data_IF_447673861948
#
_entry.id   IF_447673861948
#
_cell.length_a   1.000
_cell.length_b   1.000
_cell.length_c   1.000
_cell.angle_alpha   90.00
_cell.angle_beta   90.00
_cell.angle_gamma   90.00
#
_symmetry.space_group_name_H-M   'P 1'
#
loop_
_entity.id
_entity.type
_entity.pdbx_description
1 polymer ?
#
# COMPACT_ATOMS: atom_id res chain seq x y z
N UNK A 1 -50.22 119.73 -31.41
CA UNK A 1 -50.92 118.75 -32.53
C UNK A 1 -49.07 118.51 -32.53
N UNK A 2 -48.13 118.81 -32.47
CA UNK A 2 -46.85 117.76 -32.06
C UNK A 2 -46.87 117.15 -31.22
N UNK A 3 -47.26 117.79 -30.00
CA UNK A 3 -46.80 116.67 -28.66
C UNK A 3 -47.39 115.26 -28.50
N UNK A 4 -49.44 115.66 -29.18
CA UNK A 4 -49.84 114.62 -29.02
C UNK A 4 -49.34 113.35 -29.95
N UNK A 5 -48.78 113.96 -31.00
CA UNK A 5 -48.31 112.82 -32.14
C UNK A 5 -46.75 111.97 -31.67
N UNK A 6 -46.32 112.99 -30.40
CA UNK A 6 -44.83 112.51 -29.83
C UNK A 6 -44.99 111.51 -28.69
N UNK A 7 -46.38 111.52 -28.09
CA UNK A 7 -46.91 110.84 -26.71
C UNK A 7 -47.34 109.65 -27.57
N UNK A 8 -48.54 109.38 -28.60
CA UNK A 8 -48.66 108.39 -28.75
C UNK A 8 -47.94 107.57 -29.48
N UNK A 9 -46.71 107.75 -30.22
CA UNK A 9 -45.23 107.69 -31.02
C UNK A 9 -44.73 106.61 -29.59
N UNK A 10 -44.32 107.48 -28.15
CA UNK A 10 -43.70 106.86 -27.08
C UNK A 10 -44.61 106.00 -26.48
N UNK A 11 -45.99 105.86 -26.97
CA UNK A 11 -46.83 104.87 -25.80
C UNK A 11 -47.26 103.97 -26.94
N UNK A 12 -46.86 104.16 -28.33
CA UNK A 12 -46.90 102.57 -29.54
C UNK A 12 -45.29 101.71 -29.32
N UNK A 13 -44.41 102.72 -28.76
CA UNK A 13 -43.13 102.27 -28.68
C UNK A 13 -43.05 101.21 -27.77
N UNK A 14 -43.55 102.11 -26.30
CA UNK A 14 -43.70 101.66 -24.99
C UNK A 14 -44.93 99.87 -25.08
N UNK A 15 -45.96 100.17 -25.57
CA UNK A 15 -46.72 99.11 -26.12
C UNK A 15 -45.90 98.01 -27.14
N UNK A 16 -45.87 98.05 -27.99
CA UNK A 16 -44.32 97.09 -28.54
C UNK A 16 -43.55 96.78 -28.19
N UNK A 17 -42.45 97.26 -27.06
CA UNK A 17 -41.55 96.84 -26.12
C UNK A 17 -42.30 96.03 -25.08
N UNK A 18 -43.38 96.21 -24.33
CA UNK A 18 -43.90 95.40 -23.50
C UNK A 18 -44.45 94.20 -24.61
N UNK A 19 -44.97 94.19 -25.44
CA UNK A 19 -45.57 93.16 -26.69
C UNK A 19 -44.19 92.22 -26.67
N UNK A 20 -43.04 92.47 -26.86
CA UNK A 20 -41.83 91.77 -27.08
C UNK A 20 -41.36 91.60 -26.06
N UNK A 21 -41.16 92.05 -24.68
CA UNK A 21 -40.91 91.56 -24.05
C UNK A 21 -41.96 90.40 -23.08
N UNK A 22 -43.29 90.33 -23.62
CA UNK A 22 -44.13 89.50 -23.04
C UNK A 22 -44.12 88.34 -24.18
N UNK A 23 -43.84 88.27 -25.46
CA UNK A 23 -43.57 87.66 -26.58
C UNK A 23 -42.42 86.63 -26.00
N UNK A 24 -41.12 87.46 -25.78
CA UNK A 24 -39.90 87.05 -24.97
C UNK A 24 -40.29 85.77 -23.51
N UNK A 25 -40.48 86.05 -22.84
CA UNK A 25 -41.15 85.59 -22.10
C UNK A 25 -41.99 84.30 -21.52
N UNK A 26 -43.07 84.26 -22.96
CA UNK A 26 -43.62 83.34 -23.20
C UNK A 26 -42.61 81.93 -23.99
N UNK A 27 -42.08 82.42 -24.81
CA UNK A 27 -40.96 82.03 -25.39
C UNK A 27 -39.88 80.91 -24.82
N UNK A 28 -39.75 82.10 -23.38
CA UNK A 28 -38.68 81.47 -22.45
C UNK A 28 -39.38 80.26 -21.31
N UNK A 29 -40.59 80.63 -21.06
CA UNK A 29 -41.52 79.93 -20.79
C UNK A 29 -41.94 78.11 -21.23
N UNK A 30 -42.21 78.57 -22.75
CA UNK A 30 -42.67 77.58 -23.52
C UNK A 30 -41.48 76.43 -23.55
N UNK A 31 -39.93 76.62 -24.19
CA UNK A 31 -38.90 76.77 -23.61
C UNK A 31 -38.55 75.71 -22.79
N UNK A 32 -38.78 76.35 -21.30
CA UNK A 32 -38.48 76.10 -19.88
C UNK A 32 -39.66 74.87 -19.84
N UNK A 33 -40.76 74.82 -19.82
CA UNK A 33 -41.77 73.21 -20.23
C UNK A 33 -40.86 72.49 -20.42
N UNK A 34 -40.78 72.60 -22.07
CA UNK A 34 -40.29 71.70 -22.70
C UNK A 34 -39.20 70.84 -22.40
N UNK A 35 -38.06 71.66 -21.77
CA UNK A 35 -36.77 71.14 -21.29
C UNK A 35 -37.39 70.31 -19.97
N UNK A 36 -38.60 70.88 -19.20
CA UNK A 36 -39.00 69.88 -17.78
C UNK A 36 -39.51 68.45 -18.61
N UNK A 37 -40.36 69.13 -18.96
CA UNK A 37 -40.98 67.46 -19.71
C UNK A 37 -40.08 66.81 -20.50
N UNK A 38 -39.32 66.66 -21.30
CA UNK A 38 -37.87 66.04 -21.86
C UNK A 38 -37.31 65.55 -20.73
N UNK A 39 -36.62 66.42 -19.49
CA UNK A 39 -36.15 65.87 -18.36
C UNK A 39 -36.79 64.65 -17.62
N UNK A 40 -38.01 64.84 -17.05
CA UNK A 40 -39.42 63.85 -16.81
C UNK A 40 -39.46 62.74 -17.50
N UNK A 41 -39.18 63.03 -18.90
CA UNK A 41 -39.37 61.84 -19.55
C UNK A 41 -38.20 60.33 -19.55
N UNK A 42 -36.89 61.71 -20.10
CA UNK A 42 -35.65 61.01 -19.00
C UNK A 42 -35.62 60.25 -18.27
N UNK A 43 -35.94 60.79 -17.03
CA UNK A 43 -36.31 60.13 -15.59
C UNK A 43 -37.24 59.41 -15.12
N UNK A 44 -38.12 59.26 -16.19
CA UNK A 44 -39.21 57.82 -16.36
C UNK A 44 -38.64 56.84 -17.16
N UNK A 45 -37.45 56.55 -17.85
CA UNK A 45 -37.13 56.33 -18.19
C UNK A 45 -36.03 55.39 -17.85
N UNK A 46 -35.66 56.25 -16.96
CA UNK A 46 -34.42 55.79 -16.30
C UNK A 46 -34.92 55.18 -15.28
N UNK A 47 -36.00 55.40 -14.06
CA UNK A 47 -36.93 54.72 -13.43
C UNK A 47 -37.40 53.36 -13.52
N UNK A 48 -37.67 53.42 -15.59
CA UNK A 48 -37.91 52.21 -15.63
C UNK A 48 -36.73 51.25 -16.00
N UNK A 49 -35.34 51.43 -15.80
CA UNK A 49 -33.89 50.97 -15.90
C UNK A 49 -33.40 51.08 -17.34
N UNK A 50 -33.94 52.06 -18.35
CA UNK A 50 -33.15 51.86 -19.59
C UNK A 50 -32.09 53.07 -19.50
N UNK A 51 -30.96 52.71 -19.08
CA UNK A 51 -29.76 53.64 -19.35
C UNK A 51 -29.16 54.14 -20.89
N UNK A 52 -29.60 53.63 -21.69
CA UNK A 52 -29.46 53.84 -23.19
C UNK A 52 -29.99 55.18 -23.44
N UNK A 53 -30.75 55.94 -22.61
CA UNK A 53 -31.23 57.36 -22.62
C UNK A 53 -30.08 58.18 -23.04
N UNK A 54 -30.22 58.85 -23.71
CA UNK A 54 -29.35 60.47 -23.95
C UNK A 54 -30.01 61.09 -23.96
N UNK A 55 -29.92 62.38 -22.71
CA UNK A 55 -30.67 63.39 -23.55
C UNK A 55 -30.16 64.03 -24.65
N UNK A 56 -31.07 64.07 -25.96
CA UNK A 56 -30.55 64.08 -27.02
C UNK A 56 -30.63 65.59 -27.27
N UNK A 57 -30.20 65.95 -28.26
CA UNK A 57 -30.09 67.66 -28.78
C UNK A 57 -31.16 68.51 -28.79
N UNK A 58 -32.04 68.78 -27.81
CA UNK A 58 -32.89 69.37 -28.07
C UNK A 58 -33.43 70.37 -26.59
N UNK A 59 -32.62 70.02 -25.38
CA UNK A 59 -32.50 70.97 -24.63
C UNK A 59 -31.71 72.17 -24.85
N UNK A 60 -32.27 73.47 -24.78
CA UNK A 60 -31.93 74.23 -24.70
C UNK A 60 -30.55 75.10 -24.34
N UNK A 61 -29.68 75.58 -24.62
CA UNK A 61 -28.03 76.12 -24.51
C UNK A 61 -28.01 76.30 -22.83
N UNK A 62 -29.35 76.95 -22.46
CA UNK A 62 -29.70 77.76 -20.96
C UNK A 62 -29.71 75.93 -19.92
N UNK A 63 -29.95 75.02 -20.64
CA UNK A 63 -29.78 74.04 -19.56
C UNK A 63 -28.67 72.80 -19.81
N UNK A 64 -27.90 73.35 -20.53
CA UNK A 64 -26.80 72.21 -20.64
C UNK A 64 -25.86 71.61 -19.25
N UNK A 65 -26.03 72.68 -18.13
CA UNK A 65 -25.36 72.08 -16.77
C UNK A 65 -26.25 70.69 -16.57
N UNK A 66 -27.14 70.70 -16.11
CA UNK A 66 -28.09 69.50 -15.81
C UNK A 66 -28.55 68.77 -17.08
N UNK A 67 -28.80 68.82 -18.38
CA UNK A 67 -28.43 67.83 -18.98
C UNK A 67 -26.23 67.16 -18.53
N UNK A 68 -26.22 67.68 -18.69
CA UNK A 68 -24.55 67.14 -18.29
C UNK A 68 -24.70 66.26 -16.73
N UNK A 69 -24.79 66.36 -16.01
CA UNK A 69 -24.73 66.19 -14.81
C UNK A 69 -26.01 64.80 -15.11
N UNK A 70 -27.21 64.88 -15.57
CA UNK A 70 -27.92 63.59 -15.91
C UNK A 70 -27.06 62.88 -16.51
N UNK A 71 -26.56 62.77 -17.87
CA UNK A 71 -26.12 62.29 -18.89
C UNK A 71 -24.91 61.66 -18.45
N UNK A 72 -23.79 62.32 -16.97
CA UNK A 72 -22.80 61.67 -16.72
C UNK A 72 -23.29 60.80 -15.60
N UNK A 73 -24.56 60.72 -15.21
CA UNK A 73 -24.71 60.31 -13.92
C UNK A 73 -25.28 58.32 -14.25
N UNK A 74 -26.23 58.88 -15.58
CA UNK A 74 -26.71 57.47 -16.76
C UNK A 74 -25.51 56.74 -17.21
N UNK A 75 -24.67 57.53 -17.55
CA UNK A 75 -22.63 56.85 -17.75
C UNK A 75 -22.51 56.36 -16.83
N UNK A 76 -22.16 57.28 -15.11
CA UNK A 76 -21.68 56.00 -14.04
C UNK A 76 -22.26 55.03 -13.77
N UNK A 77 -23.95 55.12 -13.51
CA UNK A 77 -24.94 53.89 -13.15
C UNK A 77 -24.78 52.92 -13.97
N UNK A 78 -24.20 53.01 -15.42
CA UNK A 78 -24.26 52.50 -16.25
C UNK A 78 -22.80 51.41 -16.05
N UNK A 79 -21.66 52.34 -16.12
CA UNK A 79 -20.54 51.43 -15.77
C UNK A 79 -20.44 50.76 -14.65
N UNK A 80 -21.35 51.23 -13.69
CA UNK A 80 -21.48 50.69 -12.11
C UNK A 80 -22.22 49.13 -12.25
N UNK A 81 -23.16 49.30 -13.22
CA UNK A 81 -24.15 48.30 -13.23
C UNK A 81 -23.45 47.08 -13.99
N UNK A 82 -22.63 47.42 -14.98
CA UNK A 82 -21.97 47.14 -16.09
C UNK A 82 -21.09 45.63 -15.73
N UNK A 83 -20.21 46.33 -14.69
CA UNK A 83 -18.84 46.03 -13.79
C UNK A 83 -19.90 44.99 -12.72
N UNK A 84 -20.96 45.08 -12.31
CA UNK A 84 -21.62 44.44 -11.46
C UNK A 84 -22.40 42.64 -12.72
N UNK A 85 -22.52 43.12 -13.43
CA UNK A 85 -23.22 42.12 -14.53
C UNK A 85 -21.75 41.29 -14.64
N UNK A 86 -20.39 42.12 -14.81
CA UNK A 86 -19.30 40.87 -15.21
C UNK A 86 -18.77 40.13 -13.90
N UNK A 87 -18.63 40.79 -13.12
CA UNK A 87 -18.53 40.31 -11.60
C UNK A 87 -19.36 38.99 -11.37
N UNK A 88 -21.03 39.01 -11.65
CA UNK A 88 -21.81 38.03 -11.38
C UNK A 88 -21.28 36.61 -12.31
N UNK A 89 -21.48 37.05 -13.77
CA UNK A 89 -21.03 36.16 -14.41
C UNK A 89 -19.65 35.35 -14.31
N UNK A 90 -18.85 36.39 -13.95
CA UNK A 90 -17.24 35.77 -12.63
C UNK A 90 -17.81 34.37 -11.66
N UNK A 91 -18.53 35.14 -11.13
CA UNK A 91 -18.86 33.99 -9.70
C UNK A 91 -19.84 32.74 -10.62
N UNK A 92 -20.60 33.22 -11.49
CA UNK A 92 -21.69 31.92 -11.74
C UNK A 92 -20.64 30.96 -12.77
N UNK A 93 -19.30 31.30 -13.43
CA UNK A 93 -18.68 30.93 -14.08
C UNK A 93 -17.75 29.78 -12.81
N UNK A 94 -17.54 30.73 -11.92
CA UNK A 94 -16.56 29.82 -11.16
C UNK A 94 -16.99 28.95 -9.67
N UNK A 95 -18.80 29.29 -9.74
CA UNK A 95 -19.80 28.12 -9.00
C UNK A 95 -19.78 27.05 -10.17
N UNK A 96 -20.11 27.04 -11.14
CA UNK A 96 -20.17 25.95 -12.32
C UNK A 96 -18.92 25.12 -12.33
N UNK A 97 -17.66 25.74 -11.97
CA UNK A 97 -16.81 24.98 -12.44
C UNK A 97 -16.13 24.64 -10.65
N UNK A 98 -16.71 24.86 -9.82
CA UNK A 98 -16.74 24.17 -7.86
C UNK A 98 -17.61 22.84 -8.24
N UNK A 99 -18.89 23.54 -8.41
CA UNK A 99 -19.12 21.81 -8.98
C UNK A 99 -19.34 20.72 -9.72
N UNK A 100 -18.17 21.11 -10.76
CA UNK A 100 -17.52 20.05 -11.37
C UNK A 100 -16.89 19.44 -10.76
N UNK A 101 -15.53 20.27 -10.44
CA UNK A 101 -14.52 19.80 -9.05
C UNK A 101 -15.09 19.02 -8.21
N UNK A 102 -16.12 19.06 -7.62
CA UNK A 102 -16.59 18.61 -6.84
C UNK A 102 -17.24 17.12 -7.07
N UNK A 103 -18.23 16.88 -7.97
CA UNK A 103 -18.96 15.87 -8.62
C UNK A 103 -17.30 14.92 -8.98
N UNK A 104 -16.25 15.19 -9.35
CA UNK A 104 -15.44 14.44 -9.26
C UNK A 104 -14.57 14.36 -8.39
N UNK A 105 -14.57 15.20 -6.98
CA UNK A 105 -14.04 14.58 -5.89
C UNK A 105 -14.99 13.69 -5.33
N UNK A 106 -16.16 13.38 -5.71
CA UNK A 106 -17.19 12.32 -4.92
C UNK A 106 -16.73 11.42 -5.55
N UNK A 107 -16.60 11.33 -7.12
CA UNK A 107 -16.36 10.14 -7.75
C UNK A 107 -15.00 9.39 -7.50
N UNK A 108 -13.74 10.31 -7.36
CA UNK A 108 -12.82 9.67 -6.49
C UNK A 108 -12.66 9.12 -5.11
N UNK A 109 -13.37 9.97 -3.99
CA UNK A 109 -13.58 9.19 -2.76
C UNK A 109 -14.63 8.19 -2.86
N UNK A 110 -15.35 8.09 -3.35
CA UNK A 110 -16.10 6.79 -3.36
C UNK A 110 -15.20 5.67 -3.88
N UNK A 111 -14.45 5.60 -5.26
CA UNK A 111 -13.35 4.96 -5.35
C UNK A 111 -11.96 4.67 -4.40
N UNK A 112 -11.91 5.56 -3.94
CA UNK A 112 -10.90 5.31 -2.50
C UNK A 112 -11.75 4.70 -1.70
N UNK A 113 -12.68 4.90 -1.16
CA UNK A 113 -13.51 3.91 -0.32
C UNK A 113 -13.47 2.47 -0.41
N UNK A 114 -13.75 1.96 -1.69
CA UNK A 114 -13.98 0.64 -2.35
C UNK A 114 -12.41 0.17 -2.38
N UNK A 115 -11.30 0.97 -2.73
CA UNK A 115 -10.28 0.25 -2.30
C UNK A 115 -9.72 0.45 -0.84
N UNK A 116 -10.45 0.78 -0.14
CA UNK A 116 -9.57 1.03 0.91
C UNK A 116 -10.83 -0.59 2.02
N UNK A 117 -11.86 -0.85 1.37
CA UNK A 117 -12.37 -1.82 1.78
C UNK A 117 -11.60 -3.21 1.29
N UNK A 118 -11.52 -3.10 0.25
CA UNK A 118 -10.14 -4.19 -0.53
C UNK A 118 -9.13 -4.31 0.29
N UNK A 119 -8.61 -3.52 0.80
CA UNK A 119 -7.41 -3.23 1.28
C UNK A 119 -7.21 -3.48 2.61
N UNK A 120 -8.30 -3.12 3.39
CA UNK A 120 -8.51 -4.04 4.59
C UNK A 120 -9.02 -5.28 4.87
N UNK A 121 -9.72 -5.57 4.02
CA UNK A 121 -10.23 -7.08 3.89
C UNK A 121 -8.65 -7.87 3.37
N UNK A 122 -7.87 -7.16 2.85
CA UNK A 122 -6.39 -8.23 2.10
C UNK A 122 -5.95 -8.37 3.31
N UNK A 123 -5.53 -7.14 3.99
CA UNK A 123 -4.71 -7.09 4.92
C UNK A 123 -5.17 -7.84 6.29
N UNK A 124 -6.41 -7.66 6.63
CA UNK A 124 -6.70 -9.02 7.76
C UNK A 124 -6.40 -10.47 7.00
N UNK A 125 -6.76 -11.24 6.06
CA UNK A 125 -6.43 -11.92 5.63
C UNK A 125 -4.87 -12.70 5.55
N UNK A 126 -4.17 -11.44 5.64
CA UNK A 126 -2.45 -11.76 5.69
C UNK A 126 -2.40 -11.32 6.89
N UNK A 127 -3.06 -10.67 8.03
CA UNK A 127 -3.02 -10.58 9.77
C UNK A 127 -3.41 -12.21 9.95
N UNK A 128 -4.14 -12.73 9.53
CA UNK A 128 -4.93 -14.25 10.21
C UNK A 128 -3.61 -15.23 9.42
N UNK A 129 -2.91 -15.50 8.17
CA UNK A 129 -2.18 -15.96 8.08
C UNK A 129 -0.83 -15.92 8.60
N UNK A 130 -0.38 -14.85 9.09
CA UNK A 130 0.55 -14.07 10.00
C UNK A 130 0.69 -14.71 11.13
N UNK A 131 -0.40 -15.05 12.10
CA UNK A 131 -0.86 -15.37 13.06
C UNK A 131 -0.83 -17.07 13.00
N UNK A 132 -1.33 -17.35 12.37
CA UNK A 132 -1.60 -19.16 12.38
C UNK A 132 0.21 -19.77 11.55
N UNK A 133 0.62 -18.72 11.14
CA UNK A 133 2.32 -18.95 10.83
C UNK A 133 3.10 -18.76 11.79
N UNK A 134 2.92 -18.07 12.95
CA UNK A 134 3.49 -17.95 14.30
C UNK A 134 2.43 -19.22 15.10
N UNK A 135 1.42 -19.44 15.75
CA UNK A 135 1.70 -21.10 16.11
C UNK A 135 1.74 -22.15 15.49
N UNK A 136 2.14 -22.37 13.88
CA UNK A 136 2.66 -23.23 13.60
C UNK A 136 4.14 -23.50 13.81
N UNK A 137 4.87 -22.44 14.04
CA UNK A 137 6.38 -22.54 14.62
C UNK A 137 6.01 -22.59 15.79
N UNK A 138 5.28 -22.60 16.64
CA UNK A 138 5.35 -22.57 17.92
C UNK A 138 5.07 -24.58 17.77
N UNK A 139 4.19 -24.86 17.36
CA UNK A 139 3.85 -26.57 17.01
C UNK A 139 5.70 -27.24 16.42
N UNK A 140 5.78 -26.62 15.87
CA UNK A 140 6.88 -27.11 14.93
C UNK A 140 8.21 -27.25 16.12
N UNK A 141 8.42 -25.86 16.66
CA UNK A 141 9.29 -25.87 17.60
C UNK A 141 9.16 -26.86 18.55
N UNK A 142 7.71 -27.28 19.40
CA UNK A 142 7.58 -28.17 20.67
C UNK A 142 7.85 -29.79 19.68
N UNK A 143 7.81 -30.11 18.44
CA UNK A 143 8.03 -31.31 18.04
C UNK A 143 9.59 -31.34 17.63
N UNK A 144 10.20 -30.39 17.21
CA UNK A 144 11.39 -30.87 17.34
C UNK A 144 12.21 -30.54 18.56
N UNK A 145 11.61 -30.02 19.42
CA UNK A 145 12.10 -30.36 20.95
C UNK A 145 11.89 -31.89 21.29
N UNK A 146 10.68 -32.27 20.84
CA UNK A 146 10.46 -34.15 21.20
C UNK A 146 11.66 -34.88 20.50
N UNK A 147 11.97 -34.61 18.98
CA UNK A 147 12.55 -35.57 18.25
C UNK A 147 14.32 -35.07 18.89
N UNK A 148 14.59 -34.06 19.32
CA UNK A 148 15.89 -33.91 20.29
C UNK A 148 15.95 -34.72 21.12
N UNK A 149 15.00 -34.56 21.78
CA UNK A 149 14.57 -35.38 23.39
C UNK A 149 14.89 -37.12 23.26
N UNK A 150 14.14 -37.63 22.27
CA UNK A 150 14.11 -38.77 21.79
C UNK A 150 15.67 -39.08 20.91
N UNK A 151 16.44 -38.50 20.27
CA UNK A 151 17.46 -38.45 19.32
C UNK A 151 18.64 -38.54 20.95
N UNK A 152 18.59 -37.90 21.92
CA UNK A 152 19.46 -37.75 23.22
C UNK A 152 18.93 -39.03 23.98
N UNK A 153 18.19 -39.38 23.81
CA UNK A 153 17.81 -41.09 24.76
C UNK A 153 18.24 -42.05 23.89
N UNK A 154 18.49 -42.04 23.08
CA UNK A 154 18.75 -42.79 21.63
C UNK A 154 20.06 -43.12 21.35
N UNK A 155 20.49 -41.89 21.74
CA UNK A 155 22.45 -41.63 21.66
C UNK A 155 22.87 -42.22 23.37
N UNK A 156 22.14 -41.93 24.05
CA UNK A 156 22.30 -42.75 25.35
C UNK A 156 22.16 -44.38 25.42
N UNK A 157 21.22 -44.66 25.03
CA UNK A 157 21.06 -46.15 24.59
C UNK A 157 21.97 -46.63 23.76
N UNK A 158 22.54 -46.32 23.09
CA UNK A 158 23.90 -46.59 21.83
C UNK A 158 25.15 -46.92 22.84
N UNK A 159 25.40 -45.33 23.21
CA UNK A 159 26.41 -45.77 24.52
C UNK A 159 26.43 -47.01 25.44
N UNK A 160 25.38 -47.60 26.25
CA UNK A 160 25.32 -48.06 27.01
C UNK A 160 25.32 -49.79 25.72
N UNK A 161 24.98 -49.71 24.40
CA UNK A 161 24.99 -50.98 23.98
C UNK A 161 26.49 -51.23 23.77
N UNK A 162 27.45 -50.16 22.77
CA UNK A 162 28.15 -50.32 22.57
C UNK A 162 29.52 -50.60 23.93
N UNK A 163 29.09 -50.43 25.17
CA UNK A 163 29.61 -51.03 26.18
C UNK A 163 29.43 -52.46 26.16
N UNK A 164 28.38 -52.99 26.41
CA UNK A 164 27.79 -54.23 26.46
C UNK A 164 28.20 -55.31 25.23
N UNK A 165 28.61 -54.71 24.07
CA UNK A 165 29.61 -55.14 22.77
C UNK A 165 30.52 -55.81 23.22
N UNK A 166 31.56 -54.57 23.91
CA UNK A 166 33.23 -54.28 24.24
C UNK A 166 33.02 -55.75 25.22
N UNK A 167 32.42 -55.20 26.40
CA UNK A 167 32.27 -56.61 27.51
C UNK A 167 32.10 -58.53 26.65
N UNK A 168 31.46 -58.27 25.50
CA UNK A 168 31.38 -59.20 25.08
C UNK A 168 32.46 -59.56 24.11
N UNK A 169 32.92 -59.01 23.27
CA UNK A 169 34.33 -58.60 22.94
C UNK A 169 35.25 -59.44 23.96
N UNK A 170 35.94 -58.84 24.74
CA UNK A 170 36.53 -59.14 25.77
C UNK A 170 36.62 -60.38 26.53
N UNK A 171 35.01 -60.55 26.65
CA UNK A 171 34.73 -62.45 26.77
C UNK A 171 35.18 -63.39 25.96
N UNK A 172 34.88 -63.05 24.77
CA UNK A 172 35.55 -63.49 23.59
C UNK A 172 36.73 -63.98 23.52
N UNK A 173 37.53 -62.82 23.84
CA UNK A 173 39.04 -63.22 23.94
C UNK A 173 39.53 -63.78 25.33
N UNK A 174 39.11 -64.02 26.64
CA UNK A 174 39.63 -64.51 27.53
C UNK A 174 38.91 -66.01 27.28
N UNK A 175 37.75 -66.51 26.38
CA UNK A 175 37.12 -68.38 26.34
C UNK A 175 38.56 -68.48 25.58
N UNK A 176 39.08 -67.51 24.61
CA UNK A 176 40.15 -68.24 23.36
C UNK A 176 41.23 -68.54 23.57
N UNK A 177 41.25 -67.43 24.81
CA UNK A 177 42.64 -67.65 25.75
C UNK A 177 42.56 -69.12 25.98
N UNK A 178 41.77 -69.49 26.93
CA UNK A 178 41.61 -70.66 27.91
C UNK A 178 41.23 -71.58 27.34
N UNK A 179 40.61 -71.39 25.86
CA UNK A 179 40.63 -72.72 24.88
C UNK A 179 42.31 -73.05 24.52
N UNK A 180 43.03 -72.37 24.35
CA UNK A 180 44.51 -72.22 23.91
C UNK A 180 44.93 -73.32 25.39
N UNK A 181 44.73 -72.97 26.62
CA UNK A 181 44.96 -73.82 27.85
C UNK A 181 44.77 -75.25 27.66
N UNK A 182 43.34 -75.28 27.13
CA UNK A 182 42.85 -76.40 27.31
C UNK A 182 43.46 -77.31 25.78
N UNK A 183 43.95 -76.69 24.96
CA UNK A 183 45.01 -77.53 23.63
C UNK A 183 45.85 -77.90 24.35
N UNK A 184 46.91 -77.17 25.03
CA UNK A 184 48.13 -77.34 26.03
C UNK A 184 48.19 -78.77 26.75
N UNK A 185 47.07 -78.58 27.34
CA UNK A 185 46.72 -79.93 28.34
C UNK A 185 46.43 -80.96 27.50
N UNK A 186 46.04 -80.49 26.65
CA UNK A 186 45.41 -82.25 25.49
C UNK A 186 46.92 -82.40 24.89
N UNK A 187 47.73 -81.62 24.67
CA UNK A 187 48.99 -82.28 24.06
C UNK A 187 49.68 -82.26 25.03
N UNK A 188 50.02 -82.20 26.36
CA UNK A 188 50.62 -82.60 27.22
C UNK A 188 49.86 -84.07 27.55
N UNK A 189 48.92 -84.07 27.86
CA UNK A 189 47.86 -85.52 28.39
C UNK A 189 48.49 -86.50 27.09
N UNK A 190 48.44 -86.08 25.59
CA UNK A 190 48.90 -86.78 24.65
C UNK A 190 50.25 -87.58 24.83
N UNK A 191 51.01 -86.44 25.17
CA UNK A 191 52.08 -87.19 25.51
C UNK A 191 52.50 -88.07 26.44
N UNK A 192 52.14 -87.48 27.86
CA UNK A 192 51.98 -88.55 29.15
C UNK A 192 51.62 -89.56 28.54
N UNK A 193 50.12 -90.19 27.79
CA UNK A 193 49.96 -91.47 27.48
C UNK A 193 50.84 -91.51 26.30
N UNK A 194 51.58 -91.32 25.75
CA UNK A 194 52.62 -91.85 24.43
C UNK A 194 53.77 -92.19 25.53
N UNK A 195 53.89 -91.67 26.15
CA UNK A 195 55.29 -92.37 27.20
C UNK A 195 54.70 -93.51 27.83
N UNK A 196 53.63 -93.52 28.47
CA UNK A 196 53.21 -94.48 29.20
C UNK A 196 52.82 -95.76 28.64
N UNK A 197 52.08 -95.70 27.57
CA UNK A 197 52.26 -96.96 26.05
C UNK A 197 54.01 -97.02 25.66
N UNK A 198 54.72 -96.39 25.71
CA UNK A 198 55.88 -97.23 25.62
C UNK A 198 56.26 -97.88 26.57
N UNK A 199 56.05 -97.02 27.65
CA UNK A 199 56.93 -97.86 29.08
C UNK A 199 55.79 -99.67 29.61
N UNK A 200 54.48 -99.59 28.83
CA UNK A 200 53.84 -100.56 29.20
C UNK A 200 54.45 -101.50 27.82
N UNK A 201 54.76 -100.97 26.87
CA UNK A 201 55.13 -102.14 25.86
C UNK A 201 56.76 -102.54 26.00
N UNK A 202 57.47 -101.93 27.15
CA UNK A 202 58.54 -102.25 27.86
C UNK A 202 58.63 -102.79 28.25
N UNK A 203 57.40 -103.06 29.70
CA UNK A 203 57.22 -104.28 30.75
C UNK A 203 56.29 -105.78 29.97
N UNK A 204 56.25 -105.73 28.24
CA UNK A 204 55.44 -106.95 28.14
C UNK A 204 54.65 -107.16 28.20
N UNK A 205 54.19 -109.06 28.51
CA UNK A 205 52.99 -109.01 29.19
C UNK A 205 52.34 -108.21 30.19
N UNK A 206 53.31 -108.39 31.36
CA UNK A 206 52.50 -107.70 32.46
C UNK A 206 52.06 -106.27 31.97
N UNK A 207 52.39 -105.75 30.99
CA UNK A 207 52.03 -104.35 30.47
C UNK A 207 50.79 -104.05 29.67
N UNK A 208 50.04 -105.27 29.29
CA UNK A 208 49.01 -105.51 28.60
C UNK A 208 48.17 -104.24 28.54
N UNK A 209 47.26 -104.52 30.00
CA UNK A 209 46.24 -103.69 30.61
C UNK A 209 46.65 -102.37 30.07
N UNK A 210 47.69 -101.83 30.71
CA UNK A 210 48.87 -100.24 30.78
C UNK A 210 48.36 -100.14 29.33
N UNK A 211 48.64 -100.39 28.52
CA UNK A 211 48.86 -100.08 26.81
C UNK A 211 47.67 -99.71 26.26
N UNK A 212 46.25 -100.60 26.47
CA UNK A 212 45.50 -100.23 26.08
C UNK A 212 44.74 -99.34 26.79
N UNK A 213 44.80 -98.78 27.99
CA UNK A 213 44.45 -97.30 28.96
C UNK A 213 45.40 -96.44 28.15
N UNK A 214 46.74 -96.43 27.97
CA UNK A 214 47.10 -95.35 27.20
C UNK A 214 47.22 -95.20 26.02
N UNK A 215 46.48 -95.85 25.30
CA UNK A 215 46.23 -96.05 24.12
C UNK A 215 44.59 -94.98 23.68
N UNK A 216 43.62 -95.30 24.68
CA UNK A 216 42.60 -94.97 24.98
C UNK A 216 42.61 -93.35 25.19
N UNK A 217 43.27 -93.27 26.42
CA UNK A 217 43.71 -91.85 27.21
C UNK A 217 44.54 -91.08 25.66
N UNK A 218 45.29 -91.32 24.90
CA UNK A 218 45.55 -90.94 23.92
C UNK A 218 44.51 -90.32 22.98
N UNK A 219 43.97 -91.72 22.52
CA UNK A 219 42.55 -90.94 21.36
C UNK A 219 41.73 -89.82 22.11
N UNK A 220 41.66 -89.65 23.44
CA UNK A 220 40.63 -89.11 24.48
C UNK A 220 41.56 -87.53 24.15
N UNK A 221 42.81 -87.40 24.37
CA UNK A 221 43.40 -86.00 24.33
C UNK A 221 43.09 -86.07 22.80
N UNK A 222 43.76 -86.46 21.62
CA UNK A 222 43.39 -86.37 20.62
C UNK A 222 42.30 -85.45 19.82
N UNK A 223 40.56 -85.80 20.71
CA UNK A 223 39.37 -85.68 20.30
C UNK A 223 38.95 -84.56 21.72
N UNK A 224 40.44 -83.95 22.28
CA UNK A 224 39.85 -83.27 23.66
C UNK A 224 40.20 -81.56 22.35
N UNK A 225 41.85 -82.36 21.67
CA UNK A 225 42.51 -80.51 21.25
C UNK A 225 41.63 -80.30 19.86
N UNK A 226 41.15 -81.32 19.16
CA UNK A 226 39.90 -81.28 18.10
C UNK A 226 39.06 -80.32 18.53
N UNK A 227 38.26 -81.00 19.61
CA UNK A 227 37.32 -79.64 19.74
C UNK A 227 37.33 -78.73 20.60
N UNK A 228 38.55 -78.72 21.21
CA UNK A 228 38.88 -77.01 21.52
C UNK A 228 39.41 -76.24 20.84
N UNK A 229 40.26 -76.39 19.46
CA UNK A 229 40.48 -75.97 18.23
C UNK A 229 38.89 -75.63 17.25
N UNK A 230 38.44 -76.71 17.24
CA UNK A 230 36.72 -76.26 16.68
C UNK A 230 35.70 -74.89 17.20
N UNK A 231 35.93 -75.11 18.62
CA UNK A 231 35.34 -73.96 19.56
C UNK A 231 36.22 -72.49 19.27
N UNK A 232 37.44 -72.96 19.23
CA UNK A 232 38.00 -71.55 19.48
C UNK A 232 38.12 -71.30 17.98
N UNK A 233 38.00 -71.77 16.96
CA UNK A 233 37.25 -71.21 15.59
C UNK A 233 36.52 -70.45 15.65
N UNK A 234 35.43 -71.10 16.48
CA UNK A 234 33.53 -70.36 16.53
C UNK A 234 34.03 -69.42 17.25
N UNK A 235 34.50 -69.40 18.52
CA UNK A 235 34.64 -68.24 19.64
C UNK A 235 35.41 -66.89 18.44
N UNK A 236 36.62 -67.22 17.79
CA UNK A 236 37.52 -66.35 17.09
C UNK A 236 36.51 -65.26 16.03
N UNK A 237 35.13 -66.00 15.38
CA UNK A 237 34.76 -65.90 14.55
C UNK A 237 33.30 -65.09 15.14
N UNK A 238 32.88 -65.75 16.28
CA UNK A 238 31.87 -65.03 17.06
C UNK A 238 32.15 -63.04 17.41
N UNK A 239 33.89 -63.53 17.75
CA UNK A 239 34.47 -62.48 17.84
C UNK A 239 34.97 -61.59 16.77
N UNK A 240 34.87 -61.55 15.69
CA UNK A 240 35.04 -60.83 14.32
C UNK A 240 33.20 -60.28 14.30
N UNK A 241 32.58 -61.29 14.88
CA UNK A 241 31.26 -60.40 14.22
C UNK A 241 30.23 -59.32 15.01
N UNK A 242 30.99 -59.58 16.50
CA UNK A 242 30.82 -58.72 17.36
C UNK A 242 31.35 -57.57 16.94
N UNK A 243 32.56 -57.43 16.83
CA UNK A 243 33.79 -56.23 16.42
C UNK A 243 32.83 -55.41 14.89
N UNK A 244 32.29 -56.09 14.39
CA UNK A 244 31.30 -55.67 13.08
C UNK A 244 30.16 -54.87 13.58
N UNK A 245 29.41 -55.37 14.57
CA UNK A 245 28.33 -54.90 15.72
C UNK A 245 28.89 -53.68 15.86
N UNK A 246 29.43 -53.48 16.76
CA UNK A 246 30.65 -52.68 17.41
C UNK A 246 30.74 -51.37 17.06
N UNK A 247 30.97 -51.20 15.74
CA UNK A 247 31.57 -50.80 14.37
C UNK A 247 30.13 -49.93 13.77
N UNK A 248 29.09 -51.02 13.70
CA UNK A 248 27.86 -50.25 12.98
C UNK A 248 27.03 -49.51 14.12
N UNK A 249 27.13 -49.90 15.45
CA UNK A 249 26.65 -49.17 16.73
C UNK A 249 26.88 -48.09 16.56
N UNK A 250 28.23 -47.99 16.72
CA UNK A 250 29.04 -46.38 16.73
C UNK A 250 28.71 -45.57 15.39
N UNK A 251 28.68 -45.85 14.25
CA UNK A 251 27.88 -45.29 13.12
C UNK A 251 26.57 -44.84 13.48
N UNK A 252 25.75 -45.75 13.99
CA UNK A 252 24.53 -45.25 14.54
C UNK A 252 24.42 -44.10 15.25
N UNK A 253 25.60 -44.50 16.36
CA UNK A 253 25.52 -43.15 17.00
C UNK A 253 26.21 -41.68 17.11
N UNK A 254 26.99 -42.19 15.96
CA UNK A 254 27.29 -40.89 15.48
C UNK A 254 26.09 -39.96 14.42
N UNK A 255 25.45 -40.83 13.57
CA UNK A 255 24.69 -40.37 13.24
C UNK A 255 23.10 -39.70 13.67
N UNK A 256 22.88 -40.25 14.87
CA UNK A 256 22.11 -39.71 15.95
C UNK A 256 22.88 -38.28 16.48
N UNK A 257 23.88 -38.53 16.58
CA UNK A 257 24.47 -36.97 17.21
C UNK A 257 24.38 -36.11 15.80
N UNK A 258 24.77 -36.02 14.91
CA UNK A 258 24.34 -35.49 13.47
C UNK A 258 22.93 -34.77 13.72
N UNK A 259 21.62 -36.06 13.58
CA UNK A 259 20.37 -35.56 13.83
C UNK A 259 20.20 -34.55 15.23
N UNK A 260 20.46 -34.71 16.17
CA UNK A 260 19.95 -33.68 17.47
C UNK A 260 21.03 -32.44 16.84
N UNK A 261 22.09 -32.13 16.29
CA UNK A 261 22.74 -31.06 16.08
C UNK A 261 21.61 -30.38 14.70
N UNK A 262 21.45 -31.28 13.79
CA UNK A 262 20.43 -30.83 12.82
C UNK A 262 19.13 -30.17 13.25
N UNK A 263 18.28 -31.04 14.31
CA UNK A 263 17.38 -30.60 14.90
C UNK A 263 16.98 -29.21 16.17
N UNK A 264 18.72 -28.95 16.53
CA UNK A 264 19.16 -28.37 16.92
C UNK A 264 19.17 -26.38 16.27
N UNK A 265 19.56 -26.87 15.21
CA UNK A 265 19.64 -26.07 14.40
C UNK A 265 18.10 -25.50 13.81
N UNK A 266 17.25 -26.58 13.43
CA UNK A 266 15.79 -26.05 12.78
C UNK A 266 14.93 -25.70 14.29
N UNK A 267 15.01 -25.65 14.87
CA UNK A 267 14.69 -25.18 16.62
C UNK A 267 14.81 -23.63 16.67
N UNK A 268 16.19 -23.33 16.38
CA UNK A 268 16.39 -21.67 15.97
C UNK A 268 16.28 -21.21 15.03
N UNK A 269 16.03 -21.99 13.61
CA UNK A 269 15.65 -21.24 12.72
C UNK A 269 13.53 -20.86 12.79
N UNK A 270 12.99 -22.24 13.63
CA UNK A 270 11.81 -22.02 13.84
C UNK A 270 11.88 -20.76 15.27
N UNK A 271 12.59 -20.30 16.43
CA UNK A 271 13.06 -19.27 17.26
C UNK A 271 13.16 -17.66 16.06
N UNK A 272 13.36 -17.76 15.16
CA UNK A 272 13.89 -17.00 14.15
C UNK A 272 12.05 -16.60 13.53
N UNK A 273 11.50 -17.13 12.76
CA UNK A 273 10.31 -17.56 12.36
C UNK A 273 9.22 -16.91 13.58
N UNK A 274 8.84 -17.51 14.38
CA UNK A 274 8.28 -17.10 15.35
C UNK A 274 8.62 -15.43 15.72
N UNK A 275 9.56 -15.03 15.81
CA UNK A 275 9.93 -13.33 16.32
C UNK A 275 9.53 -12.77 15.33
N UNK A 276 10.04 -13.16 13.86
CA UNK A 276 9.50 -12.68 12.65
C UNK A 276 8.05 -12.25 12.44
N UNK A 277 7.34 -13.38 12.75
CA UNK A 277 5.88 -13.86 12.52
C UNK A 277 5.42 -13.19 13.25
N UNK A 278 5.84 -12.53 14.89
CA UNK A 278 5.65 -11.40 16.23
C UNK A 278 5.56 -10.31 15.38
N UNK A 279 6.45 -9.84 15.43
CA UNK A 279 6.47 -8.46 14.41
C UNK A 279 5.88 -7.93 13.22
N UNK A 280 5.79 -8.86 12.31
CA UNK A 280 5.13 -8.70 11.34
C UNK A 280 3.63 -8.55 11.91
N UNK A 281 2.89 -9.20 13.00
CA UNK A 281 1.76 -9.25 13.45
C UNK A 281 1.44 -7.39 14.30
N UNK A 282 2.41 -7.09 14.94
CA UNK A 282 2.75 -5.72 15.40
C UNK A 282 2.52 -4.89 14.28
N UNK A 283 3.34 -4.55 13.00
CA UNK A 283 3.31 -3.65 11.93
C UNK A 283 1.89 -3.63 11.11
N UNK A 284 1.46 -4.98 11.34
CA UNK A 284 0.26 -5.08 10.68
C UNK A 284 -1.19 -4.24 11.31
N UNK A 285 -0.76 -4.85 12.81
CA UNK A 285 -1.59 -3.46 13.68
C UNK A 285 -1.56 -2.46 12.99
N UNK A 286 -0.40 -1.65 12.95
CA UNK A 286 -0.07 -0.21 12.52
C UNK A 286 -0.77 -0.19 11.56
N UNK A 287 -0.80 -1.22 10.56
CA UNK A 287 -0.91 -0.57 9.12
C UNK A 287 -2.66 -0.40 8.82
N UNK A 288 -3.34 -1.62 10.18
CA UNK A 288 -4.80 -1.48 10.46
C UNK A 288 -5.42 0.01 10.92
N UNK A 289 -4.15 0.36 11.77
CA UNK A 289 -4.50 1.81 12.66
C UNK A 289 -4.54 2.82 11.06
N UNK A 290 -3.51 2.65 9.96
CA UNK A 290 -3.26 3.92 9.48
C UNK A 290 -4.75 3.78 8.26
N UNK A 291 -5.31 2.91 8.00
CA UNK A 291 -6.49 2.31 7.14
C UNK A 291 -7.54 2.77 7.34
N UNK A 292 -7.44 2.65 9.03
CA UNK A 292 -8.74 3.51 9.69
C UNK A 292 -8.51 4.73 10.04
N UNK A 293 -7.44 5.47 9.76
CA UNK A 293 -7.50 6.75 10.13
C UNK A 293 -7.71 7.48 8.30
N UNK A 294 -7.14 6.61 7.40
CA UNK A 294 -7.77 6.94 6.18
C UNK A 294 -9.23 6.67 5.80
N UNK A 295 -9.74 5.85 6.13
CA UNK A 295 -11.40 5.32 6.39
C UNK A 295 -12.35 6.92 6.99
N UNK A 296 -11.61 7.50 7.64
CA UNK A 296 -12.23 9.17 8.72
C UNK A 296 -11.93 9.73 7.67
N UNK A 297 -10.89 9.90 7.12
CA UNK A 297 -10.64 11.20 6.18
C UNK A 297 -11.31 11.16 5.28
N UNK A 298 -11.40 9.63 4.14
CA UNK A 298 -12.53 9.52 3.35
C UNK A 298 -13.62 10.23 3.42
N UNK A 299 -14.54 9.97 5.15
CA UNK A 299 -15.87 9.94 5.01
C UNK A 299 -15.92 11.77 5.56
N UNK A 300 -14.62 12.50 5.78
CA UNK A 300 -14.61 13.68 5.89
C UNK A 300 -14.47 14.36 4.69
N UNK A 301 -14.15 13.59 3.60
CA UNK A 301 -14.08 13.99 2.32
C UNK A 301 -15.24 13.99 1.58
N UNK A 302 -15.77 12.84 1.86
CA UNK A 302 -17.13 12.87 1.17
C UNK A 302 -18.21 14.11 2.16
N UNK A 303 -18.29 14.10 3.19
CA UNK A 303 -18.96 15.25 3.74
C UNK A 303 -19.02 16.50 3.20
N UNK A 304 -17.68 17.05 2.85
CA UNK A 304 -16.93 18.29 2.43
C UNK A 304 -17.65 18.42 1.07
N UNK A 305 -17.78 16.89 0.09
CA UNK A 305 -17.98 17.57 -1.66
C UNK A 305 -19.49 17.50 -1.27
N UNK A 306 -20.87 16.80 -0.14
CA UNK A 306 -21.93 17.02 -0.20
C UNK A 306 -22.29 18.64 0.14
N UNK A 307 -21.07 19.30 0.96
CA UNK A 307 -21.20 20.62 1.86
C UNK A 307 -20.75 21.59 0.72
N UNK A 308 -19.72 21.12 -0.31
CA UNK A 308 -19.18 21.77 -1.41
C UNK A 308 -20.12 22.25 -2.37
N UNK A 309 -20.93 21.18 -2.75
CA UNK A 309 -21.50 20.83 -3.71
C UNK A 309 -23.16 21.93 -3.25
N UNK A 310 -23.55 21.95 -2.35
CA UNK A 310 -24.34 22.39 -1.56
C UNK A 310 -24.36 24.04 -1.61
N UNK A 311 -23.20 24.34 -0.96
CA UNK A 311 -22.61 25.90 -1.52
C UNK A 311 -22.38 26.35 -2.86
N UNK A 312 -21.95 25.22 -3.81
CA UNK A 312 -21.94 26.28 -5.23
C UNK A 312 -23.62 25.87 -6.01
N UNK A 313 -24.19 24.93 -5.74
CA UNK A 313 -25.38 25.24 -6.05
C UNK A 313 -26.12 26.37 -5.32
N UNK A 314 -26.45 27.15 -4.14
CA UNK A 314 -26.96 28.14 -4.23
C UNK A 314 -26.39 29.44 -4.26
N UNK A 315 -24.67 29.50 -4.57
CA UNK A 315 -24.26 30.47 -5.23
C UNK A 315 -24.50 30.64 -6.63
N UNK A 316 -24.95 29.37 -7.67
CA UNK A 316 -25.69 29.30 -8.80
C UNK A 316 -26.56 29.79 -8.70
N UNK A 317 -27.74 29.88 -7.45
CA UNK A 317 -28.95 30.25 -7.26
C UNK A 317 -28.89 31.66 -7.42
N UNK A 318 -28.04 32.68 -6.84
CA UNK A 318 -27.91 33.82 -6.18
C UNK A 318 -27.53 34.58 -7.39
N UNK A 319 -26.41 34.02 -8.17
CA UNK A 319 -25.73 34.32 -9.39
C UNK A 319 -26.87 34.65 -10.29
N UNK A 320 -27.91 33.63 -10.35
CA UNK A 320 -29.16 33.52 -11.73
C UNK A 320 -30.30 34.95 -10.79
N UNK A 321 -30.17 35.29 -9.45
CA UNK A 321 -31.55 36.18 -9.29
C UNK A 321 -30.78 37.42 -9.41
N UNK A 322 -29.02 37.34 -9.35
CA UNK A 322 -28.41 38.79 -9.68
C UNK A 322 -28.19 39.33 -11.43
N UNK A 323 -28.50 38.44 -11.88
CA UNK A 323 -28.46 38.17 -13.55
C UNK A 323 -30.17 38.40 -13.77
N UNK A 324 -30.64 37.99 -13.45
CA UNK A 324 -32.22 38.89 -13.70
C UNK A 324 -32.48 40.33 -13.38
N UNK A 325 -31.99 40.34 -11.99
CA UNK A 325 -31.95 41.84 -11.37
C UNK A 325 -31.17 42.85 -12.08
N UNK A 326 -29.72 42.47 -13.00
CA UNK A 326 -29.21 43.36 -13.88
C UNK A 326 -29.32 43.43 -15.07
N UNK A 327 -30.26 41.94 -15.66
CA UNK A 327 -30.67 42.20 -16.64
C UNK A 327 -32.05 43.03 -16.90
N UNK A 328 -32.69 43.19 -16.42
CA UNK A 328 -33.84 44.25 -15.97
C UNK A 328 -33.39 45.83 -16.54
N UNK A 329 -31.85 46.04 -16.22
CA UNK A 329 -31.14 47.23 -17.10
C UNK A 329 -31.22 47.20 -17.98
N UNK A 330 -31.60 47.98 -18.71
CA UNK A 330 -31.06 48.33 -20.54
C UNK A 330 -30.08 48.88 -20.36
N UNK A 331 -28.64 48.63 -21.10
CA UNK A 331 -27.25 49.20 -21.06
C UNK A 331 -27.44 49.58 -22.70
N UNK A 332 -26.32 50.15 -22.54
CA UNK A 332 -26.29 50.66 -24.46
C UNK A 332 -25.14 49.21 -24.71
N UNK A 333 -24.89 48.62 -25.49
CA UNK A 333 -24.20 47.54 -26.16
C UNK A 333 -22.81 47.25 -26.01
N UNK A 334 -22.17 47.69 -24.82
CA UNK A 334 -20.92 47.44 -24.07
C UNK A 334 -20.78 45.60 -23.38
N UNK A 335 -21.82 45.03 -23.35
CA UNK A 335 -21.88 44.14 -22.32
C UNK A 335 -21.85 42.56 -24.08
N UNK A 336 -22.35 42.97 -24.87
CA UNK A 336 -21.92 41.81 -26.17
C UNK A 336 -20.38 42.18 -26.39
N UNK A 337 -19.53 42.57 -26.29
CA UNK A 337 -18.31 42.55 -26.69
C UNK A 337 -17.61 41.74 -25.97
N UNK A 338 -17.86 41.99 -24.47
CA UNK A 338 -17.16 41.02 -23.12
C UNK A 338 -17.35 39.64 -23.48
N UNK A 339 -18.50 39.34 -23.52
CA UNK A 339 -19.03 38.03 -24.01
C UNK A 339 -18.40 37.43 -25.25
N UNK A 340 -18.36 37.84 -26.01
CA UNK A 340 -17.07 37.51 -26.90
C UNK A 340 -15.84 36.92 -26.71
N UNK A 341 -15.06 37.85 -25.75
CA UNK A 341 -13.70 37.39 -25.47
C UNK A 341 -13.79 36.58 -24.48
N UNK A 342 -14.61 35.98 -23.73
CA UNK A 342 -14.57 35.22 -23.09
C UNK A 342 -14.44 33.42 -23.58
N UNK A 343 -15.57 34.09 -24.62
CA UNK A 343 -15.98 32.48 -25.69
C UNK A 343 -14.45 32.24 -26.30
N UNK A 344 -13.52 33.04 -26.75
CA UNK A 344 -11.99 32.73 -27.06
C UNK A 344 -10.93 32.42 -26.36
N UNK A 345 -11.12 32.82 -24.97
CA UNK A 345 -10.40 32.09 -24.05
C UNK A 345 -10.84 30.96 -23.79
N UNK A 346 -12.12 29.96 -23.99
CA UNK A 346 -12.28 29.26 -23.60
C UNK A 346 -12.20 28.35 -24.75
N UNK A 347 -11.32 28.72 -25.99
CA UNK A 347 -11.30 27.94 -26.95
C UNK A 347 -9.41 27.49 -26.77
N UNK A 348 -9.50 28.57 -26.02
CA UNK A 348 -7.30 28.39 -25.41
C UNK A 348 -7.32 27.57 -24.87
N UNK A 349 -8.24 27.02 -23.20
CA UNK A 349 -8.11 26.52 -22.48
C UNK A 349 -9.32 25.03 -22.85
N UNK A 350 -9.44 24.62 -23.82
CA UNK A 350 -9.33 23.69 -23.52
C UNK A 350 -8.92 22.13 -22.89
N UNK A 351 -9.22 21.59 -21.89
CA UNK A 351 -8.57 20.62 -20.96
C UNK A 351 -8.20 19.68 -21.61
N UNK A 352 -9.36 18.95 -22.48
CA UNK A 352 -9.39 17.90 -23.45
C UNK A 352 -8.11 17.61 -23.94
N UNK A 353 -7.54 18.92 -24.97
CA UNK A 353 -6.19 18.81 -25.58
C UNK A 353 -5.21 19.10 -24.45
N UNK A 354 -4.96 19.40 -23.40
CA UNK A 354 -3.96 19.16 -22.26
C UNK A 354 -3.53 17.73 -21.67
N UNK A 355 -4.86 17.33 -21.83
CA UNK A 355 -4.73 15.94 -21.24
C UNK A 355 -4.31 15.14 -22.36
N UNK A 356 -4.91 15.24 -23.57
CA UNK A 356 -4.34 14.02 -24.84
C UNK A 356 -2.77 14.73 -25.59
N UNK A 357 -2.54 16.09 -25.09
CA UNK A 357 -1.09 15.98 -25.32
C UNK A 357 0.30 15.38 -23.92
N UNK A 358 -0.47 15.42 -22.38
CA UNK A 358 0.63 14.56 -21.76
C UNK A 358 0.18 13.40 -21.69
N UNK A 359 -0.79 12.67 -22.32
CA UNK A 359 -0.98 11.23 -22.30
C UNK A 359 -0.18 10.90 -23.55
N UNK A 360 -0.14 11.54 -24.51
CA UNK A 360 1.14 11.65 -25.54
C UNK A 360 2.63 11.43 -25.19
N UNK A 361 2.21 12.39 -24.02
CA UNK A 361 4.33 12.34 -23.57
C UNK A 361 4.24 11.92 -22.48
N UNK A 362 3.66 10.92 -21.62
CA UNK A 362 3.58 10.12 -20.83
C UNK A 362 4.27 8.54 -21.34
N UNK A 363 3.22 8.36 -22.99
CA UNK A 363 3.58 7.53 -23.61
C UNK A 363 5.04 7.04 -24.41
N UNK A 364 5.18 8.41 -24.60
CA UNK A 364 6.63 8.56 -25.36
C UNK A 364 7.90 8.39 -24.63
N UNK A 365 7.73 8.94 -23.26
CA UNK A 365 8.42 8.51 -22.14
C UNK A 365 8.43 7.08 -22.10
N UNK A 366 7.56 6.33 -21.39
CA UNK A 366 7.64 5.15 -21.35
C UNK A 366 7.95 4.40 -22.69
N UNK A 367 7.75 4.93 -23.93
CA UNK A 367 8.48 3.56 -24.72
C UNK A 367 10.17 4.52 -25.21
N UNK A 368 10.06 5.47 -24.59
CA UNK A 368 12.12 5.69 -24.46
C UNK A 368 12.59 5.15 -23.34
N UNK A 369 12.17 4.86 -22.52
CA UNK A 369 12.54 3.82 -21.02
C UNK A 369 12.53 2.59 -20.91
N UNK A 370 11.47 1.82 -22.14
CA UNK A 370 11.73 0.52 -22.72
C UNK A 370 12.78 0.26 -23.57
N UNK A 371 13.31 1.62 -24.68
CA UNK A 371 14.68 1.44 -25.20
C UNK A 371 15.84 2.13 -24.73
N UNK A 372 16.25 2.22 -23.52
CA UNK A 372 17.31 1.97 -22.91
C UNK A 372 17.30 0.84 -22.29
N UNK A 373 18.38 -0.18 -23.18
CA UNK A 373 19.32 -1.40 -22.51
C UNK A 373 20.47 -0.64 -22.08
N UNK A 374 20.22 -0.56 -20.91
CA UNK A 374 21.65 0.04 -20.33
C UNK A 374 21.90 -0.57 -18.50
N UNK A 375 21.63 -1.69 -18.42
CA UNK A 375 22.43 -2.35 -17.19
C UNK A 375 23.05 -3.64 -17.79
N UNK A 376 24.49 -3.85 -18.10
CA UNK A 376 24.85 -4.20 -17.88
C UNK A 376 26.73 -3.51 -17.00
N UNK A 377 26.50 -4.29 -16.33
CA UNK A 377 27.87 -3.78 -14.99
C UNK A 377 27.28 -3.22 -13.68
N UNK A 378 26.92 -3.50 -12.68
CA UNK A 378 27.29 -3.54 -11.32
C UNK A 378 27.04 -4.53 -10.35
#
# INVERSE_FOLDING_TARGET
>A
MDHLKKELKNENVAKNNIQLRLDLAEKERDSANHALEQMVDAMKKLASGDFRCRSSNIIDNKYQIQRNIFDKSIEKLAEIFGRVASSVATIASGSSEIALASDDLARRTERQAANLGETAASVNTVTVGVQKTAQAALDARKAAGGARDEATESGAVMKSTIEAMREIEDSSKKVADILGVIDEIAFQTNLLALNAGVEAARAGDAGRGFAVVATEVRSLAQRSAASAKDVKELILLSGRQVSRGVTLVTQTSAALSKISHNVGTISSLIEDISSSAHQQAENLTEINRAISEMDQTTQQNAAMVEQTTAASHNLTRETRDLENLVGDFHMKDHIRNLSKKTQQTKSLVSFDKIEQKNYQNTKNKENKISSDEGWEDF
#
